data_IF_906514714321
#
_entry.id   IF_906514714321
#
_cell.length_a   1.000
_cell.length_b   1.000
_cell.length_c   1.000
_cell.angle_alpha   90.00
_cell.angle_beta   90.00
_cell.angle_gamma   90.00
#
_symmetry.space_group_name_H-M   'P 1'
#
loop_
_entity.id
_entity.type
_entity.pdbx_description
1 polymer ?
#
# COMPACT_ATOMS: atom_id res chain seq x y z
N UNK A 1 12.53 -4.92 15.17
CA UNK A 1 11.70 -5.33 14.47
C UNK A 1 11.90 -5.99 12.93
N UNK A 2 10.70 -6.68 12.69
CA UNK A 2 11.06 -7.05 11.19
C UNK A 2 10.47 -6.05 10.66
N UNK A 3 11.24 -5.89 8.60
CA UNK A 3 10.62 -5.40 7.87
C UNK A 3 9.15 -5.66 7.79
N UNK A 4 8.35 -4.64 7.30
CA UNK A 4 6.85 -4.82 7.07
C UNK A 4 6.71 -5.40 5.17
N UNK A 5 5.96 -6.39 4.83
CA UNK A 5 5.89 -6.56 4.14
C UNK A 5 5.77 -5.80 2.64
N UNK A 6 5.15 -4.78 2.70
CA UNK A 6 5.24 -3.51 1.52
C UNK A 6 6.82 -2.79 1.80
N UNK A 7 7.31 -2.88 2.38
CA UNK A 7 8.64 -2.53 2.45
C UNK A 7 9.67 -3.33 1.41
N UNK A 8 9.60 -4.82 1.52
CA UNK A 8 10.06 -5.58 0.84
C UNK A 8 9.81 -5.19 -0.72
N UNK A 9 7.61 -5.03 -1.10
CA UNK A 9 7.56 -5.05 -2.01
C UNK A 9 8.30 -3.68 -2.90
N UNK A 10 8.33 -2.48 -2.05
CA UNK A 10 8.61 -1.30 -2.57
C UNK A 10 9.95 -1.37 -3.25
N UNK A 11 10.92 -1.97 -2.15
CA UNK A 11 12.19 -2.37 -2.44
C UNK A 11 12.70 -2.83 -3.85
N UNK A 12 11.97 -4.12 -4.00
CA UNK A 12 12.08 -5.18 -5.19
C UNK A 12 11.95 -4.51 -6.71
N UNK A 13 10.54 -2.99 -6.07
CA UNK A 13 10.00 -2.98 -7.40
C UNK A 13 10.93 -1.35 -8.00
N UNK A 14 11.86 -1.04 -6.80
CA UNK A 14 12.20 0.13 -7.05
C UNK A 14 11.31 1.92 -6.47
N UNK A 15 10.21 1.69 -5.76
CA UNK A 15 9.49 2.31 -4.67
C UNK A 15 9.99 2.72 -3.52
N UNK A 16 9.92 3.90 -3.13
CA UNK A 16 9.78 4.89 -2.11
C UNK A 16 8.49 4.48 -1.08
N UNK A 17 9.07 4.62 -0.02
CA UNK A 17 8.07 4.68 1.40
C UNK A 17 7.73 6.11 2.02
N UNK A 18 6.12 6.10 2.10
CA UNK A 18 5.94 7.65 2.29
C UNK A 18 6.10 7.45 4.30
N UNK A 19 7.39 7.72 5.04
CA UNK A 19 7.17 7.51 6.39
C UNK A 19 6.09 8.20 7.21
N UNK A 20 5.72 9.11 6.89
CA UNK A 20 4.97 10.21 7.75
C UNK A 20 3.75 9.67 8.14
N UNK A 21 3.22 9.02 6.76
CA UNK A 21 1.79 8.48 7.20
C UNK A 21 1.98 6.72 7.01
N UNK A 22 3.11 5.96 7.11
CA UNK A 22 3.56 4.72 7.03
C UNK A 22 3.16 4.31 7.91
N UNK A 23 2.55 5.06 9.30
CA UNK A 23 1.76 4.44 10.44
C UNK A 23 0.29 4.31 10.04
N UNK A 24 0.16 5.07 9.91
CA UNK A 24 -1.42 5.16 9.90
C UNK A 24 -1.82 4.21 8.85
N UNK A 25 -1.27 3.99 7.47
CA UNK A 25 -1.64 3.30 6.67
C UNK A 25 -1.51 1.90 6.70
N UNK A 26 -0.62 1.70 7.99
CA UNK A 26 -0.59 0.33 8.42
C UNK A 26 -1.13 -0.18 9.49
N UNK A 27 -1.68 0.43 10.06
CA UNK A 27 -2.56 0.04 10.60
C UNK A 27 -4.13 -0.28 10.02
N UNK A 28 -4.72 0.76 9.26
CA UNK A 28 -5.89 0.82 8.15
C UNK A 28 -5.59 -0.91 7.63
N UNK A 29 -4.13 -0.91 7.05
CA UNK A 29 -4.42 -2.13 6.55
C UNK A 29 -4.33 -3.24 7.23
N UNK A 30 -3.63 -3.48 8.42
CA UNK A 30 -3.73 -5.05 8.99
C UNK A 30 -5.17 -5.09 9.59
N UNK A 31 -5.75 -3.54 10.02
CA UNK A 31 -7.45 -3.66 10.29
C UNK A 31 -7.93 -4.31 9.49
N UNK A 32 -8.29 -3.63 8.35
CA UNK A 32 -8.81 -4.29 7.41
C UNK A 32 -8.53 -6.40 7.34
N UNK A 33 -7.25 -6.65 7.48
CA UNK A 33 -7.03 -7.90 7.03
C UNK A 33 -7.31 -8.83 8.04
N UNK A 34 -7.51 -8.00 9.79
CA UNK A 34 -8.46 -8.79 10.74
C UNK A 34 -9.45 -8.89 10.55
N UNK A 35 -10.06 -8.13 9.98
CA UNK A 35 -11.73 -7.85 9.79
C UNK A 35 -12.57 -8.84 8.46
N UNK A 36 -11.58 -8.68 7.82
CA UNK A 36 -11.80 -9.06 5.98
C UNK A 36 -11.03 -10.13 5.62
N UNK A 37 -9.97 -10.52 6.00
CA UNK A 37 -9.24 -11.67 5.80
C UNK A 37 -8.17 -11.00 4.74
N UNK A 38 -8.18 -9.82 4.20
CA UNK A 38 -7.34 -9.47 3.39
C UNK A 38 -7.10 -7.80 3.18
N UNK A 39 -5.72 -7.40 2.98
CA UNK A 39 -5.36 -5.73 3.11
C UNK A 39 -5.58 -5.13 2.04
N UNK A 40 -7.39 -4.95 2.36
CA UNK A 40 -7.52 -4.17 1.29
C UNK A 40 -7.19 -2.64 1.82
N UNK A 41 -7.26 -1.46 0.80
CA UNK A 41 -6.48 -0.18 0.84
C UNK A 41 -7.30 0.49 1.67
N UNK A 42 -7.25 0.90 2.31
CA UNK A 42 -8.09 1.53 3.59
C UNK A 42 -8.82 2.99 3.19
N UNK A 43 -8.12 3.49 2.27
CA UNK A 43 -8.31 5.13 2.09
C UNK A 43 -9.44 4.46 0.37
N UNK A 44 -10.02 3.19 0.58
CA UNK A 44 -10.85 3.02 -0.74
C UNK A 44 -12.24 2.25 -0.23
N UNK A 45 -13.44 2.75 -0.33
CA UNK A 45 -14.32 2.18 0.29
C UNK A 45 -15.22 0.92 -0.30
N UNK A 46 -14.73 0.54 -1.20
CA UNK A 46 -14.90 -0.82 -1.74
C UNK A 46 -14.16 -1.81 -1.53
N UNK A 47 -13.85 -2.63 -1.05
CA UNK A 47 -13.51 -3.60 -0.22
C UNK A 47 -13.49 -4.95 -1.41
N UNK A 48 -12.94 -4.43 -2.74
CA UNK A 48 -12.62 -5.50 -3.75
C UNK A 48 -11.63 -6.30 -4.26
N UNK A 49 -11.60 -7.29 -4.67
CA UNK A 49 -10.09 -7.86 -4.56
C UNK A 49 -9.06 -6.82 -5.27
N UNK A 50 -9.51 -6.01 -6.76
CA UNK A 50 -8.95 -4.84 -7.07
C UNK A 50 -7.84 -4.11 -6.13
N UNK A 51 -8.49 -4.23 -4.83
CA UNK A 51 -8.24 -2.97 -4.02
C UNK A 51 -7.13 -3.23 -2.99
N UNK A 52 -7.20 -4.72 -3.30
CA UNK A 52 -6.21 -5.13 -1.78
C UNK A 52 -4.73 -4.72 -1.85
N UNK A 53 -4.28 -4.10 -1.20
CA UNK A 53 -2.67 -3.19 -1.39
C UNK A 53 -1.83 -4.39 -1.77
N UNK A 54 -1.01 -4.20 -2.93
CA UNK A 54 -0.72 -3.37 -3.58
C UNK A 54 -1.80 -3.39 -4.72
N UNK A 55 -2.67 -2.31 -4.67
CA UNK A 55 -3.77 -2.31 -5.56
C UNK A 55 -3.51 -2.43 -7.02
N UNK A 56 -4.31 -2.61 -7.86
CA UNK A 56 -4.22 -2.83 -9.15
C UNK A 56 -4.21 -1.78 -9.84
N UNK A 57 -4.47 -0.81 -8.92
CA UNK A 57 -4.76 0.39 -9.98
C UNK A 57 -3.21 1.39 -9.63
N UNK A 58 -2.22 1.41 -8.68
CA UNK A 58 -1.11 1.43 -8.01
C UNK A 58 0.13 0.18 -9.11
N UNK A 59 -0.40 -1.32 -9.32
CA UNK A 59 0.70 -2.04 -9.90
C UNK A 59 0.65 -1.44 -11.43
N UNK A 60 -0.34 -0.90 -11.99
CA UNK A 60 -0.39 -0.87 -13.31
C UNK A 60 -0.41 0.67 -13.64
N UNK A 61 -1.33 1.57 -12.86
CA UNK A 61 -0.88 3.14 -13.49
C UNK A 61 0.53 4.09 -12.43
N UNK A 62 0.85 2.99 -11.23
CA UNK A 62 2.09 3.31 -10.46
C UNK A 62 0.75 4.52 -9.70
N UNK A 63 0.32 4.58 -9.44
CA UNK A 63 -0.69 5.94 -8.41
C UNK A 63 -0.65 4.93 -7.26
N UNK A 64 -0.51 5.69 -5.85
CA UNK A 64 -1.21 5.44 -4.82
C UNK A 64 -1.57 6.44 -4.35
N UNK A 65 -3.03 6.35 -4.52
CA UNK A 65 -3.89 7.09 -4.23
C UNK A 65 -3.87 7.34 -2.78
N UNK A 66 -3.24 6.40 -1.66
CA UNK A 66 -3.42 6.53 -0.51
C UNK A 66 -1.52 7.30 -0.07
N UNK A 67 -0.77 7.42 -0.88
CA UNK A 67 0.45 8.01 -0.43
C UNK A 67 1.52 7.32 -0.14
N UNK A 68 1.04 5.84 0.43
CA UNK A 68 2.12 5.36 1.01
C UNK A 68 3.47 5.11 0.30
N UNK A 69 2.81 4.76 -1.01
CA UNK A 69 4.41 4.20 -2.44
C UNK A 69 4.31 5.17 -3.04
N UNK A 70 5.91 5.75 -3.14
CA UNK A 70 5.77 6.85 -3.60
C UNK A 70 6.58 6.32 -4.95
N UNK A 71 6.52 6.86 -5.96
CA UNK A 71 7.47 6.44 -7.47
C UNK A 71 8.37 7.27 -7.43
N UNK A 72 9.46 6.92 -7.56
CA UNK A 72 10.36 7.80 -7.93
C UNK A 72 10.32 8.01 -9.36
N UNK A 73 10.23 9.76 -9.27
CA UNK A 73 10.19 10.01 -10.32
C UNK A 73 11.35 9.91 -11.53
N UNK A 74 11.55 9.17 -12.05
CA UNK A 74 12.64 9.00 -13.16
C UNK A 74 12.53 11.14 -13.99
N UNK A 75 13.95 11.45 -13.44
CA UNK A 75 14.15 13.00 -13.91
C UNK A 75 13.88 13.26 -15.45
#
# INVERSE_FOLDING_TARGET
MGKRWYHTYAIKNGYGINTEIEEMIHQGLEHKKQTLGARYCPCKMANSIENICPCVEFRFDHHCHCGLFQVALSQ
#
